data_IF_910840277156
#
_entry.id   IF_910840277156
#
_cell.length_a   1.000
_cell.length_b   1.000
_cell.length_c   1.000
_cell.angle_alpha   90.00
_cell.angle_beta   90.00
_cell.angle_gamma   90.00
#
_symmetry.space_group_name_H-M   'P 1'
#
loop_
_entity.id
_entity.type
_entity.pdbx_description
1 polymer ?
#
# COMPACT_ATOMS: atom_id res chain seq x y z
N UNK A 1 8.32 -20.04 56.13
CA UNK A 1 9.35 -18.10 55.86
C UNK A 1 10.40 -18.78 54.91
N UNK A 2 10.64 -18.04 54.06
CA UNK A 2 10.30 -16.28 53.55
C UNK A 2 9.88 -16.26 51.86
N UNK A 3 8.57 -15.36 51.93
CA UNK A 3 8.05 -14.43 50.58
C UNK A 3 8.99 -13.50 50.57
N UNK A 4 9.85 -13.35 49.23
CA UNK A 4 10.32 -12.80 48.86
C UNK A 4 9.74 -12.17 47.54
N UNK A 5 8.39 -11.27 47.20
CA UNK A 5 8.66 -9.79 47.30
C UNK A 5 8.40 -9.53 45.89
N UNK A 6 6.94 -9.28 45.55
CA UNK A 6 6.77 -8.20 44.38
C UNK A 6 7.43 -7.22 44.52
N UNK A 7 7.93 -7.10 43.01
CA UNK A 7 8.79 -5.56 42.59
C UNK A 7 8.84 -5.38 41.16
N UNK A 8 7.88 -4.44 40.49
CA UNK A 8 8.19 -3.96 39.27
C UNK A 8 7.49 -4.02 38.30
N UNK A 9 6.01 -3.06 38.48
CA UNK A 9 5.18 -3.01 37.37
C UNK A 9 5.93 -1.76 36.67
N UNK A 10 6.23 -2.17 35.11
CA UNK A 10 6.88 -1.76 34.40
C UNK A 10 5.74 -0.88 33.49
N UNK A 11 5.79 0.57 33.99
CA UNK A 11 4.76 1.89 33.02
C UNK A 11 5.90 1.55 31.74
N UNK A 12 6.30 0.93 31.27
CA UNK A 12 7.06 0.64 30.12
C UNK A 12 6.84 1.24 28.54
N UNK A 13 6.78 2.35 28.86
CA UNK A 13 6.58 3.40 27.41
C UNK A 13 7.34 2.47 26.24
N UNK A 14 6.29 2.46 25.23
CA UNK A 14 6.90 1.61 24.04
C UNK A 14 7.86 2.33 23.41
N UNK A 15 9.01 1.55 22.99
CA UNK A 15 10.25 1.77 22.33
C UNK A 15 10.06 2.37 20.97
N UNK A 16 10.95 3.28 20.67
CA UNK A 16 10.61 4.06 19.16
C UNK A 16 11.03 2.61 18.21
N UNK A 17 11.40 2.00 18.34
CA UNK A 17 11.65 0.89 17.33
C UNK A 17 10.25 0.17 17.64
N UNK A 18 9.65 0.02 18.70
CA UNK A 18 8.20 -1.10 18.44
C UNK A 18 7.66 0.13 17.42
N UNK A 19 7.33 1.51 17.50
CA UNK A 19 6.83 2.48 16.09
C UNK A 19 6.97 1.95 14.83
N UNK A 20 8.24 2.28 14.92
CA UNK A 20 9.15 2.46 13.59
C UNK A 20 8.81 0.76 12.79
N UNK A 21 8.55 -0.90 13.79
CA UNK A 21 8.31 -1.58 13.30
C UNK A 21 6.57 -1.70 13.21
N UNK A 22 6.10 -1.49 13.98
CA UNK A 22 4.78 -1.01 13.68
C UNK A 22 4.02 -0.60 12.43
N UNK A 23 4.94 0.80 12.45
CA UNK A 23 4.52 1.20 10.91
C UNK A 23 4.60 0.51 9.85
N UNK A 24 6.17 -0.25 9.77
CA UNK A 24 6.59 -0.96 8.49
C UNK A 24 5.55 -2.00 8.46
N UNK A 25 5.07 -3.06 9.53
CA UNK A 25 3.84 -4.21 9.61
C UNK A 25 2.70 -3.98 8.70
N UNK A 26 2.05 -2.34 9.35
CA UNK A 26 0.80 -1.58 8.73
C UNK A 26 1.10 -1.00 7.01
N UNK A 27 2.23 -1.02 6.58
CA UNK A 27 2.65 -0.69 5.51
C UNK A 27 2.50 -1.76 4.75
N UNK A 28 3.31 -2.66 5.29
CA UNK A 28 3.46 -4.31 4.87
C UNK A 28 1.79 -4.72 4.31
N UNK A 29 1.27 -4.66 5.02
CA UNK A 29 0.01 -5.35 5.00
C UNK A 29 -1.04 -4.77 4.43
N UNK A 30 -0.80 -3.23 3.56
CA UNK A 30 -1.54 -2.40 2.86
C UNK A 30 -0.76 -2.61 1.45
N UNK A 31 -0.07 -3.02 1.33
CA UNK A 31 1.01 -3.36 0.27
C UNK A 31 0.34 -4.87 -0.18
N UNK A 32 0.46 -6.10 0.47
CA UNK A 32 -0.28 -7.14 -0.09
C UNK A 32 -1.46 -7.12 -0.40
N UNK A 33 -2.63 -6.27 0.15
CA UNK A 33 -3.88 -5.61 -0.42
C UNK A 33 -4.00 -5.24 -1.76
N UNK A 34 -3.24 -4.51 -2.10
CA UNK A 34 -2.85 -3.69 -3.16
C UNK A 34 -2.71 -4.72 -4.45
N UNK A 35 -1.37 -4.90 -3.83
CA UNK A 35 -1.36 -6.64 -5.33
C UNK A 35 -2.37 -7.43 -5.49
N UNK A 36 -2.84 -7.81 -4.30
CA UNK A 36 -4.29 -9.20 -4.87
C UNK A 36 -5.63 -8.23 -5.32
N UNK A 37 -5.15 -6.86 -5.54
CA UNK A 37 -6.64 -6.03 -6.38
C UNK A 37 -6.91 -6.58 -7.60
N UNK A 38 -5.95 -6.68 -8.53
CA UNK A 38 -6.03 -7.04 -9.90
C UNK A 38 -7.23 -8.46 -10.17
N UNK A 39 -7.55 -9.26 -8.86
CA UNK A 39 -7.98 -10.69 -8.72
C UNK A 39 -8.94 -10.71 -8.40
N UNK A 40 -9.88 -12.10 -9.18
CA UNK A 40 -11.26 -11.86 -9.57
C UNK A 40 -11.65 -11.73 -7.76
N UNK A 41 -13.17 -11.39 -7.32
CA UNK A 41 -13.62 -11.20 -6.28
C UNK A 41 -13.39 -11.99 -5.09
N UNK A 42 -13.84 -13.14 -5.51
CA UNK A 42 -13.90 -14.34 -4.63
C UNK A 42 -12.44 -15.16 -4.50
N UNK A 43 -11.45 -15.19 -5.41
CA UNK A 43 -10.21 -15.36 -4.71
C UNK A 43 -9.28 -14.29 -3.89
N UNK A 44 -9.78 -12.97 -4.74
CA UNK A 44 -8.86 -11.97 -4.07
C UNK A 44 -9.95 -11.89 -1.91
N UNK A 45 -10.87 -12.16 -2.18
CA UNK A 45 -11.41 -12.73 -0.44
C UNK A 45 -10.98 -13.72 0.18
N UNK A 46 -10.20 -14.65 -0.61
CA UNK A 46 -9.68 -16.18 0.31
C UNK A 46 -8.10 -15.27 0.49
N UNK A 47 -7.89 -14.93 -0.39
CA UNK A 47 -6.36 -14.75 -0.28
C UNK A 47 -6.39 -13.57 0.89
N UNK A 48 -7.27 -12.16 0.93
CA UNK A 48 -7.07 -11.15 1.94
C UNK A 48 -7.52 -11.69 2.93
N UNK A 49 -8.26 -13.26 3.69
CA UNK A 49 -8.61 -13.50 4.94
C UNK A 49 -7.17 -14.19 5.10
N UNK A 50 -7.07 -15.10 4.51
CA UNK A 50 -5.25 -15.58 4.27
C UNK A 50 -3.86 -15.07 4.75
N UNK A 51 -4.10 -13.99 4.10
CA UNK A 51 -3.00 -12.82 4.62
C UNK A 51 -3.44 -12.38 5.62
N UNK A 52 -4.86 -11.84 6.40
CA UNK A 52 -5.03 -11.23 7.57
C UNK A 52 -4.52 -12.28 8.35
N UNK A 53 -4.98 -13.82 8.36
CA UNK A 53 -4.48 -14.36 9.46
C UNK A 53 -3.18 -14.63 9.29
N UNK A 54 -2.35 -14.86 8.50
CA UNK A 54 -0.87 -14.50 8.77
C UNK A 54 -0.67 -13.21 9.51
N UNK A 55 -1.02 -12.33 9.67
CA UNK A 55 -0.92 -11.47 10.42
C UNK A 55 -1.04 -11.31 11.65
N UNK A 56 -2.21 -12.09 12.03
CA UNK A 56 -2.82 -12.24 13.30
C UNK A 56 -1.88 -13.02 14.19
N UNK A 57 -1.43 -13.96 13.36
CA UNK A 57 -0.63 -15.79 13.97
C UNK A 57 0.66 -14.86 14.35
N UNK A 58 1.02 -13.81 14.34
CA UNK A 58 2.51 -13.14 14.39
C UNK A 58 2.48 -11.77 15.20
N UNK A 59 0.86 -11.52 15.72
CA UNK A 59 0.26 -10.44 16.46
C UNK A 59 0.94 -10.00 17.56
N UNK A 60 1.57 -10.80 18.08
CA UNK A 60 1.76 -11.06 19.72
C UNK A 60 3.65 -10.73 19.85
N UNK A 61 4.21 -11.08 18.42
CA UNK A 61 5.56 -11.10 18.81
C UNK A 61 5.96 -9.42 19.19
N UNK A 62 6.61 -9.93 20.50
CA UNK A 62 7.71 -8.85 21.01
C UNK A 62 8.81 -8.54 20.71
N UNK A 63 9.99 -9.46 20.53
CA UNK A 63 10.89 -9.82 20.22
C UNK A 63 11.45 -9.00 18.80
N UNK A 64 12.44 -8.11 19.20
CA UNK A 64 12.38 -6.87 17.60
C UNK A 64 13.10 -7.43 16.43
N UNK A 65 14.09 -8.80 16.79
CA UNK A 65 14.75 -9.62 15.65
C UNK A 65 13.95 -10.39 15.23
N UNK A 66 12.76 -11.32 16.21
CA UNK A 66 11.57 -12.08 14.96
C UNK A 66 11.16 -10.87 14.14
N UNK A 67 10.35 -9.50 14.86
CA UNK A 67 9.52 -8.97 14.18
C UNK A 67 10.21 -8.21 12.45
N UNK A 68 11.53 -8.14 12.74
CA UNK A 68 12.48 -7.44 11.21
C UNK A 68 12.88 -9.08 10.47
N UNK A 69 12.85 -10.14 11.28
CA UNK A 69 12.73 -11.58 10.25
C UNK A 69 11.20 -11.53 9.31
N UNK A 70 10.25 -11.06 10.09
CA UNK A 70 9.19 -11.30 9.63
C UNK A 70 9.09 -10.48 8.57
N UNK A 71 9.04 -9.10 8.72
CA UNK A 71 9.12 -8.02 8.14
C UNK A 71 10.31 -8.63 6.28
N UNK A 72 11.16 -8.95 6.78
CA UNK A 72 12.21 -9.17 5.72
C UNK A 72 11.66 -10.21 5.07
N UNK A 73 11.14 -11.19 5.49
CA UNK A 73 10.02 -12.56 5.04
C UNK A 73 9.00 -12.02 4.12
N UNK A 74 8.15 -11.37 4.89
CA UNK A 74 7.32 -10.56 3.92
C UNK A 74 7.30 -9.43 3.03
N UNK A 75 8.16 -9.24 2.84
CA UNK A 75 8.86 -8.09 1.33
C UNK A 75 9.35 -8.91 0.50
N UNK A 76 10.38 -10.07 1.13
CA UNK A 76 10.29 -11.28 0.09
C UNK A 76 9.03 -11.79 -0.59
N UNK A 77 7.94 -12.16 0.19
CA UNK A 77 6.78 -12.72 -0.29
C UNK A 77 5.76 -11.64 -1.06
N UNK A 78 5.73 -10.25 -0.54
CA UNK A 78 4.91 -9.85 -1.57
C UNK A 78 5.29 -9.33 -2.75
N UNK A 79 6.75 -9.49 -3.30
CA UNK A 79 7.44 -9.87 -4.49
C UNK A 79 6.85 -11.07 -5.47
N UNK A 80 6.80 -11.97 -4.49
CA UNK A 80 6.30 -13.18 -4.97
C UNK A 80 4.80 -13.59 -5.51
N UNK A 81 3.92 -12.28 -4.22
CA UNK A 81 2.25 -12.77 -4.58
C UNK A 81 2.19 -11.55 -6.07
N UNK A 82 3.05 -10.54 -6.18
CA UNK A 82 2.80 -9.89 -7.55
C UNK A 82 2.94 -10.61 -8.51
N UNK A 83 4.01 -11.49 -8.81
CA UNK A 83 4.59 -12.39 -9.70
C UNK A 83 3.48 -13.23 -10.07
N UNK A 84 3.05 -14.12 -9.05
CA UNK A 84 1.69 -14.91 -9.50
C UNK A 84 0.81 -13.77 -9.89
N UNK A 85 0.40 -13.16 -9.23
CA UNK A 85 -0.82 -12.22 -10.13
C UNK A 85 -0.50 -11.44 -11.27
N UNK A 86 0.82 -11.20 -11.33
CA UNK A 86 0.87 -10.91 -12.84
C UNK A 86 1.05 -11.79 -13.94
N UNK A 87 1.22 -13.27 -13.33
CA UNK A 87 1.42 -14.53 -14.55
C UNK A 87 -0.22 -14.91 -14.40
N UNK A 88 -1.04 -15.04 -13.13
CA UNK A 88 -2.38 -15.42 -13.72
C UNK A 88 -3.55 -13.98 -14.64
N UNK A 89 -2.87 -13.08 -14.36
CA UNK A 89 -3.36 -11.69 -14.99
C UNK A 89 -3.39 -11.61 -16.20
N UNK A 90 -2.05 -12.03 -16.70
CA UNK A 90 -1.09 -11.95 -18.10
C UNK A 90 -2.12 -13.11 -19.08
N UNK A 91 -2.97 -13.61 -18.71
CA UNK A 91 -3.73 -14.48 -20.03
C UNK A 91 -4.60 -13.57 -20.68
N UNK A 92 -4.55 -13.62 -21.73
CA UNK A 92 -4.53 -12.48 -22.98
C UNK A 92 -6.45 -12.97 -22.82
N UNK A 93 -6.87 -11.78 -22.37
CA UNK A 93 -8.29 -11.48 -22.34
C UNK A 93 -7.86 -11.15 -24.38
N UNK A 94 -8.94 -11.99 -24.61
CA UNK A 94 -9.03 -11.41 -26.55
C UNK A 94 -8.75 -9.95 -26.41
N UNK A 95 -8.23 -9.51 -27.82
CA UNK A 95 -7.41 -8.48 -28.24
C UNK A 95 -9.18 -7.93 -28.62
N UNK A 96 -9.64 -6.76 -27.66
CA UNK A 96 -10.88 -5.81 -28.50
C UNK A 96 -10.74 -5.25 -30.33
N UNK A 97 -11.04 -5.71 -31.13
CA UNK A 97 -10.94 -5.11 -32.30
C UNK A 97 -10.42 -3.76 -32.19
N UNK A 98 -9.35 -3.16 -32.41
CA UNK A 98 -8.81 -1.73 -32.94
C UNK A 98 -10.01 -0.91 -33.99
N UNK A 99 -9.88 -0.25 -33.42
CA UNK A 99 -11.20 1.18 -34.49
C UNK A 99 -9.93 2.53 -34.64
N UNK A 100 -9.60 2.00 -35.31
CA UNK A 100 -8.33 3.28 -36.30
C UNK A 100 -9.61 3.82 -37.06
N UNK A 101 -10.41 4.76 -36.97
CA UNK A 101 -10.80 5.57 -38.06
C UNK A 101 -10.20 7.24 -37.45
N UNK A 102 -8.91 7.44 -38.24
CA UNK A 102 -8.73 8.72 -38.08
C UNK A 102 -9.63 9.24 -39.81
N UNK A 103 -9.47 10.63 -39.95
CA UNK A 103 -10.13 11.03 -40.71
C UNK A 103 -11.11 11.64 -41.28
N UNK A 104 -12.37 12.69 -41.66
CA UNK A 104 -11.96 13.76 -41.61
C UNK A 104 -13.33 14.79 -42.03
N UNK A 105 -14.05 15.73 -41.26
CA UNK A 105 -14.79 16.17 -41.69
C UNK A 105 -15.22 17.36 -40.67
N UNK A 106 -14.70 18.66 -40.10
CA UNK A 106 -14.86 19.94 -40.26
C UNK A 106 -13.49 20.64 -40.45
N UNK A 107 -13.23 21.31 -41.62
CA UNK A 107 -12.92 22.91 -41.58
C UNK A 107 -13.56 23.98 -41.89
N UNK A 108 -13.35 24.84 -40.68
CA UNK A 108 -13.67 26.24 -40.64
C UNK A 108 -13.51 26.90 -38.99
N UNK A 109 -12.54 28.13 -39.32
CA UNK A 109 -12.42 28.85 -38.19
C UNK A 109 -12.82 30.50 -38.37
N UNK A 110 -12.52 31.20 -37.58
CA UNK A 110 -12.62 31.46 -36.09
C UNK A 110 -13.48 32.26 -35.54
N UNK A 111 -13.61 31.83 -34.05
CA UNK A 111 -14.24 33.00 -33.36
C UNK A 111 -13.44 33.22 -31.82
N UNK A 112 -13.25 34.29 -31.92
CA UNK A 112 -11.63 34.29 -30.24
C UNK A 112 -12.40 34.26 -29.49
N UNK A 113 -11.50 34.71 -28.25
CA UNK A 113 -11.66 34.48 -26.58
C UNK A 113 -12.09 33.88 -26.21
N UNK A 114 -10.95 32.88 -25.63
CA UNK A 114 -10.53 32.61 -23.99
C UNK A 114 -9.23 32.12 -23.96
N UNK A 115 -8.28 33.15 -23.90
CA UNK A 115 -6.72 32.40 -23.37
C UNK A 115 -7.07 32.41 -22.21
N UNK A 116 -6.71 31.45 -21.59
CA UNK A 116 -6.68 31.21 -20.27
C UNK A 116 -5.67 29.61 -19.65
N UNK A 117 -4.76 29.83 -20.39
CA UNK A 117 -3.43 29.54 -18.98
C UNK A 117 -3.89 28.47 -17.37
N UNK A 118 -4.04 26.79 -17.88
CA UNK A 118 -3.59 26.15 -17.04
C UNK A 118 -3.16 24.99 -17.18
N UNK A 119 -2.05 25.47 -17.84
CA UNK A 119 -1.20 24.62 -18.29
C UNK A 119 0.17 24.52 -17.33
N UNK A 120 -0.17 25.10 -15.53
CA UNK A 120 0.92 25.35 -14.98
C UNK A 120 0.48 25.04 -13.34
N UNK A 121 0.55 24.00 -12.76
CA UNK A 121 0.62 24.13 -11.20
C UNK A 121 1.10 22.48 -10.69
N UNK A 122 2.63 22.31 -11.52
CA UNK A 122 3.01 21.26 -10.92
C UNK A 122 4.01 21.58 -10.28
N UNK A 123 4.14 23.07 -9.59
CA UNK A 123 5.32 23.34 -7.99
C UNK A 123 4.56 24.47 -7.56
N UNK A 124 3.92 24.38 -6.38
CA UNK A 124 2.93 25.94 -6.05
C UNK A 124 2.71 25.71 -4.58
N UNK A 125 1.74 24.25 -4.41
CA UNK A 125 1.18 24.28 -3.13
C UNK A 125 1.56 23.68 -1.92
N UNK A 126 3.08 24.25 -1.68
CA UNK A 126 3.17 23.79 -0.62
C UNK A 126 2.64 24.97 0.46
N UNK A 127 1.18 24.52 1.14
CA UNK A 127 0.68 25.00 1.36
C UNK A 127 1.31 25.54 3.12
N UNK A 128 1.48 27.28 3.08
CA UNK A 128 1.80 27.28 4.97
C UNK A 128 0.37 26.53 5.18
N UNK A 129 1.12 25.20 6.42
CA UNK A 129 0.65 24.75 7.16
C UNK A 129 0.76 23.42 7.73
N UNK A 130 2.07 23.16 7.34
CA UNK A 130 2.66 22.21 8.58
C UNK A 130 2.17 22.46 10.21
N UNK A 131 1.77 21.19 10.70
CA UNK A 131 0.77 20.87 11.54
C UNK A 131 2.09 21.56 12.88
N UNK A 132 3.15 21.98 13.01
CA UNK A 132 3.54 22.18 13.87
C UNK A 132 4.32 23.90 13.62
N UNK A 133 4.04 24.38 12.89
CA UNK A 133 4.04 25.90 12.40
C UNK A 133 3.35 26.65 14.16
N UNK A 134 4.28 26.77 15.22
CA UNK A 134 3.71 27.51 15.88
C UNK A 134 3.38 29.15 15.87
#
# INVERSE_FOLDING_TARGET
MAASKLGGGSGGGLSFAYFINRSQVIKQYRLFLREIRPLAKETRQEVQQTIRAKFEATRHESNPTEVKRHLAYGHAQVQHVRELVNSVSATPTKPRPDVSFQETWTDAPPVSDDVNESQEDIKGRVGKGWPWSR
#
